data_IF_392351321070
#
_entry.id   IF_392351321070
#
_cell.length_a   1.000
_cell.length_b   1.000
_cell.length_c   1.000
_cell.angle_alpha   90.00
_cell.angle_beta   90.00
_cell.angle_gamma   90.00
#
_symmetry.space_group_name_H-M   'P 1'
#
loop_
_entity.id
_entity.type
_entity.pdbx_description
1 polymer ?
#
# COMPACT_ATOMS: atom_id res chain seq x y z
N UNK A 1 -25.67 10.91 -3.11
CA UNK A 1 -25.12 9.82 -2.89
C UNK A 1 -26.46 9.40 -1.51
N UNK A 2 -26.24 7.95 -1.71
CA UNK A 2 -27.43 7.21 -0.17
C UNK A 2 -26.18 7.27 0.75
N UNK A 3 -27.26 7.06 1.99
CA UNK A 3 -26.75 7.05 3.35
C UNK A 3 -25.00 5.27 3.24
N UNK A 4 -25.44 4.81 2.84
CA UNK A 4 -24.86 3.39 2.76
C UNK A 4 -23.44 3.69 1.71
N UNK A 5 -23.98 4.34 0.70
CA UNK A 5 -22.65 4.46 -0.26
C UNK A 5 -21.77 5.84 0.35
N UNK A 6 -22.64 6.76 1.21
CA UNK A 6 -21.42 7.66 1.83
C UNK A 6 -20.37 6.78 3.59
N UNK A 7 -21.61 5.30 4.07
CA UNK A 7 -20.60 4.84 4.88
C UNK A 7 -19.84 3.88 3.94
N UNK A 8 -19.81 3.25 2.76
CA UNK A 8 -18.97 2.73 2.25
C UNK A 8 -17.77 3.45 1.71
N UNK A 9 -17.78 4.47 1.26
CA UNK A 9 -17.27 4.81 1.08
C UNK A 9 -15.95 5.28 1.73
N UNK A 10 -16.55 6.06 3.15
CA UNK A 10 -15.79 6.25 4.42
C UNK A 10 -15.19 5.01 5.11
N UNK A 11 -15.60 3.94 5.31
CA UNK A 11 -15.11 2.70 5.64
C UNK A 11 -14.16 2.66 4.48
N UNK A 12 -14.29 3.03 3.31
CA UNK A 12 -12.77 2.22 2.35
C UNK A 12 -11.34 3.37 2.95
N UNK A 13 -12.16 4.67 2.74
CA UNK A 13 -11.02 5.47 3.43
C UNK A 13 -10.17 5.50 4.86
N UNK A 14 -11.15 4.69 5.73
CA UNK A 14 -10.41 3.97 7.20
C UNK A 14 -9.35 2.92 6.80
N UNK A 15 -10.27 1.86 5.87
CA UNK A 15 -9.18 0.97 5.54
C UNK A 15 -7.62 1.14 4.60
N UNK A 16 -8.11 2.17 3.81
CA UNK A 16 -6.88 2.89 3.37
C UNK A 16 -5.69 3.17 4.29
N UNK A 17 -6.47 4.37 4.80
CA UNK A 17 -5.55 5.05 5.85
C UNK A 17 -4.94 4.22 6.95
N UNK A 18 -5.24 3.02 7.37
CA UNK A 18 -5.10 2.04 8.17
C UNK A 18 -3.99 1.66 7.83
N UNK A 19 -4.01 1.01 6.76
CA UNK A 19 -2.37 0.21 5.79
C UNK A 19 -1.36 1.16 5.42
N UNK A 20 -1.72 1.80 4.99
CA UNK A 20 -1.30 3.58 4.78
C UNK A 20 -0.34 3.72 6.23
N UNK A 21 -0.54 3.60 7.48
CA UNK A 21 -0.26 3.51 8.77
C UNK A 21 0.65 2.27 8.71
N UNK A 22 0.01 1.07 8.56
CA UNK A 22 1.07 0.24 8.99
C UNK A 22 2.21 0.11 7.89
N UNK A 23 2.36 0.49 6.90
CA UNK A 23 3.24 0.47 5.56
C UNK A 23 4.23 1.95 6.61
N UNK A 24 3.62 2.73 6.65
CA UNK A 24 4.95 4.11 6.93
C UNK A 24 5.35 3.70 8.53
N UNK A 25 4.58 2.84 9.61
CA UNK A 25 5.12 2.18 10.59
C UNK A 25 6.43 1.11 10.47
N UNK A 26 6.01 0.14 9.37
CA UNK A 26 6.77 -0.60 9.04
C UNK A 26 8.49 -0.29 8.37
N UNK A 27 7.85 1.15 7.68
CA UNK A 27 9.38 1.49 7.34
C UNK A 27 10.24 2.09 8.46
N UNK A 28 9.45 3.00 9.57
CA UNK A 28 10.23 3.18 10.42
C UNK A 28 10.81 2.56 11.03
N UNK A 29 10.35 1.25 11.68
CA UNK A 29 10.99 0.06 12.46
C UNK A 29 12.01 -0.39 11.74
N UNK A 30 11.85 -0.73 10.28
CA UNK A 30 13.45 -0.94 9.75
C UNK A 30 14.32 -0.30 9.37
N UNK A 31 14.08 1.01 9.44
CA UNK A 31 15.13 2.25 9.72
C UNK A 31 15.94 2.27 11.17
N UNK A 32 14.92 2.02 11.92
CA UNK A 32 15.53 1.73 13.59
C UNK A 32 16.38 0.62 13.93
N UNK A 33 15.82 -0.40 12.99
CA UNK A 33 17.04 -1.67 13.06
C UNK A 33 17.99 -1.77 11.99
N UNK A 34 18.04 -0.50 11.28
CA UNK A 34 19.56 0.03 10.71
C UNK A 34 20.52 0.99 11.33
N UNK A 35 20.01 1.33 12.95
CA UNK A 35 21.16 1.97 13.36
C UNK A 35 21.82 0.94 14.07
N UNK A 36 21.97 -0.49 13.91
CA UNK A 36 22.61 -1.81 13.55
C UNK A 36 22.96 -1.65 12.93
N UNK A 37 24.99 -1.44 12.53
CA UNK A 37 25.69 -1.49 11.57
C UNK A 37 26.02 -2.51 10.37
N UNK A 38 25.25 -3.68 11.03
CA UNK A 38 25.14 -5.26 10.38
C UNK A 38 23.67 -5.22 9.62
N UNK A 39 22.98 -4.35 9.99
CA UNK A 39 21.88 -4.95 9.13
C UNK A 39 21.75 -3.97 7.61
N UNK A 40 21.21 -4.53 6.88
CA UNK A 40 21.03 -3.36 5.53
C UNK A 40 19.93 -2.75 5.32
N UNK A 41 20.74 -1.41 4.75
CA UNK A 41 19.91 -0.22 4.77
C UNK A 41 18.24 -0.40 3.69
N UNK A 42 17.14 -0.16 4.32
CA UNK A 42 15.96 -0.28 3.81
C UNK A 42 16.00 0.95 2.46
N UNK A 43 15.19 0.90 1.39
CA UNK A 43 14.35 2.11 0.88
C UNK A 43 13.78 2.72 1.71
N UNK A 44 13.81 3.96 0.91
CA UNK A 44 12.83 4.62 1.32
C UNK A 44 10.96 4.21 1.34
N UNK A 45 10.21 4.70 2.05
CA UNK A 45 8.77 4.73 2.74
C UNK A 45 7.87 5.86 2.77
N UNK A 46 7.23 5.87 1.99
CA UNK A 46 6.23 7.17 1.90
C UNK A 46 4.53 6.88 2.82
N UNK A 47 4.33 8.05 3.21
CA UNK A 47 3.26 8.12 4.26
C UNK A 47 1.76 8.02 3.46
N UNK A 48 1.94 8.45 2.29
CA UNK A 48 0.78 7.59 1.40
C UNK A 48 0.79 6.76 0.59
N UNK A 49 1.65 5.90 0.39
CA UNK A 49 2.04 4.67 -0.25
C UNK A 49 1.05 3.13 0.80
N UNK A 50 0.40 2.55 0.24
CA UNK A 50 -0.33 1.25 0.60
C UNK A 50 0.76 0.26 0.60
N UNK A 51 0.77 -0.75 1.74
CA UNK A 51 1.45 -2.54 1.36
C UNK A 51 1.05 -2.82 -0.15
N UNK A 52 0.12 -2.85 -0.29
CA UNK A 52 -0.02 -3.33 -1.69
C UNK A 52 0.71 -2.89 -2.95
N UNK A 53 0.69 -1.34 -3.22
CA UNK A 53 1.11 -0.77 -3.61
C UNK A 53 2.76 -0.34 -3.61
N UNK A 54 3.33 -0.87 -2.79
CA UNK A 54 5.04 -0.83 -1.91
C UNK A 54 5.48 -1.95 -2.82
N UNK A 55 4.83 -3.28 -2.47
CA UNK A 55 5.04 -4.44 -3.04
C UNK A 55 4.85 -4.85 -4.79
N UNK A 56 4.01 -4.08 -5.23
CA UNK A 56 3.96 -3.68 -6.89
C UNK A 56 4.70 -3.17 -7.13
N UNK A 57 5.23 -1.91 -6.43
CA UNK A 57 6.39 -0.64 -6.68
C UNK A 57 7.96 -1.99 -6.52
N UNK A 58 7.85 -2.52 -5.71
CA UNK A 58 9.26 -3.53 -5.43
C UNK A 58 9.67 -4.60 -6.56
N UNK A 59 8.43 -4.59 -7.19
CA UNK A 59 7.95 -5.94 -8.04
C UNK A 59 8.71 -5.49 -9.59
N UNK A 60 8.28 -4.19 -9.93
CA UNK A 60 8.83 -3.19 -11.31
C UNK A 60 10.30 -2.67 -10.61
N UNK A 61 10.49 -2.77 -9.90
CA UNK A 61 11.97 -2.23 -9.81
C UNK A 61 12.78 -2.92 -9.27
N UNK A 62 12.41 -4.66 -9.46
CA UNK A 62 13.53 -5.61 -9.17
C UNK A 62 13.91 -5.87 -7.74
N UNK A 63 13.46 -5.13 -6.81
CA UNK A 63 13.99 -5.30 -5.76
C UNK A 63 13.91 -6.89 -5.21
N UNK A 64 12.59 -6.59 -5.33
CA UNK A 64 11.72 -8.56 -4.62
C UNK A 64 10.01 -8.64 -5.13
N UNK A 65 9.73 -9.88 -5.71
CA UNK A 65 8.69 -10.22 -6.32
C UNK A 65 8.01 -11.14 -5.22
N UNK A 66 8.59 -11.55 -4.23
CA UNK A 66 7.75 -12.52 -3.65
C UNK A 66 6.74 -11.82 -2.11
N UNK A 67 6.77 -10.86 -1.90
CA UNK A 67 5.61 -9.87 -1.36
C UNK A 67 4.65 -9.70 -2.09
N UNK A 68 4.50 -9.20 -3.13
CA UNK A 68 3.52 -9.13 -4.46
C UNK A 68 2.65 -10.69 -4.34
N UNK A 69 3.76 -11.56 -4.67
CA UNK A 69 2.96 -13.15 -4.80
C UNK A 69 2.20 -13.53 -3.62
N UNK A 70 2.61 -12.82 -2.06
CA UNK A 70 2.07 -13.30 -1.00
C UNK A 70 1.02 -12.40 -0.53
N UNK A 71 0.97 -11.12 -1.48
CA UNK A 71 -0.48 -10.35 -1.05
C UNK A 71 -1.58 -10.64 -1.93
N UNK A 72 -0.69 -11.01 -3.10
CA UNK A 72 -2.10 -11.38 -4.12
C UNK A 72 -2.43 -12.73 -3.82
N UNK A 73 -1.80 -13.31 -3.31
CA UNK A 73 -1.82 -15.11 -3.08
C UNK A 73 -2.99 -14.86 -1.95
N UNK A 74 -2.98 -14.03 -0.47
CA UNK A 74 -4.72 -14.10 0.53
C UNK A 74 -5.69 -13.23 -0.18
N UNK A 75 -4.99 -12.06 -1.40
CA UNK A 75 -6.41 -11.32 -1.83
C UNK A 75 -7.01 -12.20 -2.98
N UNK A 76 -6.31 -13.27 -3.59
CA UNK A 76 -6.92 -14.31 -3.97
C UNK A 76 -7.66 -14.94 -3.69
N UNK A 77 -7.86 -15.60 -2.98
CA UNK A 77 -8.89 -16.37 -1.69
C UNK A 77 -10.34 -15.60 -1.38
N UNK A 78 -9.60 -14.26 -1.30
CA UNK A 78 -10.81 -13.04 -1.23
C UNK A 78 -11.66 -12.59 -3.00
N UNK A 79 -11.47 -13.14 -3.39
CA UNK A 79 -11.65 -13.51 -5.15
C UNK A 79 -11.23 -11.52 -5.87
N UNK A 80 -9.88 -11.12 -5.41
CA UNK A 80 -9.50 -9.95 -6.06
C UNK A 80 -7.99 -10.92 -6.93
N UNK A 81 -8.17 -10.58 -7.77
CA UNK A 81 -6.75 -11.52 -8.74
C UNK A 81 -5.61 -10.64 -8.98
N UNK A 82 -5.63 -9.37 -8.97
CA UNK A 82 -4.70 -8.18 -9.17
C UNK A 82 -4.62 -7.13 -8.25
N UNK A 83 -4.60 -7.59 -7.28
CA UNK A 83 -4.52 -6.69 -5.87
C UNK A 83 -4.12 -5.57 -5.69
N UNK A 84 -2.44 -6.09 -5.35
CA UNK A 84 -1.37 -5.21 -5.76
C UNK A 84 -1.49 -4.44 -6.87
N UNK A 85 -1.45 -4.64 -7.83
CA UNK A 85 -1.51 -3.69 -9.17
C UNK A 85 -3.00 -3.00 -9.28
N UNK A 86 -3.71 -2.88 -9.10
CA UNK A 86 -4.83 -2.51 -8.65
C UNK A 86 -4.78 -1.13 -7.49
N UNK A 87 -4.09 -1.91 -6.49
CA UNK A 87 -3.45 -0.80 -5.61
C UNK A 87 -2.93 0.28 -5.85
N UNK A 88 -1.36 -0.15 -6.62
CA UNK A 88 -0.62 0.96 -7.54
C UNK A 88 -1.46 1.45 -8.26
N UNK A 89 -1.83 1.25 -9.23
CA UNK A 89 -2.87 2.40 -10.44
C UNK A 89 -3.90 3.04 -9.67
N UNK A 90 -4.26 2.47 -8.50
CA UNK A 90 -4.88 3.89 -7.63
C UNK A 90 -4.40 4.78 -6.75
N UNK A 91 -3.18 4.24 -6.56
CA UNK A 91 -2.39 5.62 -5.77
C UNK A 91 -1.58 6.17 -6.61
N UNK A 92 -1.35 5.56 -8.30
CA UNK A 92 -0.56 7.08 -8.93
C UNK A 92 -1.85 7.39 -9.60
N UNK A 93 -2.82 7.27 -10.02
CA UNK A 93 -4.35 8.09 -9.97
C UNK A 93 -5.01 9.16 -9.07
N UNK A 94 -4.21 9.09 -7.85
CA UNK A 94 -4.68 9.55 -6.51
C UNK A 94 -6.28 9.34 -6.23
N UNK A 95 -6.81 8.05 -6.47
CA UNK A 95 -8.04 7.70 -6.40
C UNK A 95 -8.47 7.89 -4.77
N UNK A 96 -7.87 8.19 -3.75
CA UNK A 96 -7.61 7.98 -2.46
C UNK A 96 -8.13 9.45 -2.04
N UNK A 97 -7.21 10.50 -2.29
CA UNK A 97 -7.43 11.90 -3.02
C UNK A 97 -8.89 12.43 -2.79
N UNK A 98 -9.42 13.45 -2.56
CA UNK A 98 -10.95 13.68 -2.59
C UNK A 98 -10.61 14.52 -4.31
N UNK A 99 -11.58 14.44 -5.37
CA UNK A 99 -11.52 14.50 -6.65
C UNK A 99 -11.17 16.07 -7.40
N UNK A 100 -10.87 16.69 -6.60
CA UNK A 100 -10.26 18.28 -6.65
C UNK A 100 -8.62 17.96 -6.87
N UNK A 101 -7.77 17.18 -6.22
CA UNK A 101 -6.57 17.11 -5.82
C UNK A 101 -6.05 15.60 -6.51
N UNK A 102 -7.00 15.44 -7.97
CA UNK A 102 -6.71 13.89 -8.74
C UNK A 102 -5.97 14.98 -10.29
N UNK A 103 -4.74 14.17 -10.37
CA UNK A 103 -4.11 14.47 -11.45
C UNK A 103 -4.51 14.19 -12.90
#
# INVERSE_FOLDING_TARGET
>A
MTRTAVLLHNAKQLLIAFDQLVNALAGFLLALLCLCPRLPRPGLWWADETISAHCWRWHIHGVRSWPRRLVDGMALILGDDDHCLESYKSEVEGRQLPPEMRE
#
